data_IF_912717868633
#
_entry.id   IF_912717868633
#
_cell.length_a   1.000
_cell.length_b   1.000
_cell.length_c   1.000
_cell.angle_alpha   90.00
_cell.angle_beta   90.00
_cell.angle_gamma   90.00
#
_symmetry.space_group_name_H-M   'P 1'
#
loop_
_entity.id
_entity.type
_entity.pdbx_description
1 polymer ?
#
# COMPACT_ATOMS: atom_id res chain seq x y z
N UNK A 1 45.91 21.30 -4.75
CA UNK A 1 45.44 20.77 -4.75
C UNK A 1 45.18 19.49 -3.51
N UNK A 2 44.71 19.94 -2.72
CA UNK A 2 44.55 18.84 -1.62
C UNK A 2 43.25 18.97 -0.97
N UNK A 3 42.81 20.44 -0.81
CA UNK A 3 41.35 20.98 -0.64
C UNK A 3 40.21 20.30 -0.97
N UNK A 4 39.96 20.14 -2.60
CA UNK A 4 39.02 19.66 -3.29
C UNK A 4 38.79 18.09 -3.05
N UNK A 5 40.37 17.28 -3.08
CA UNK A 5 39.95 15.87 -2.52
C UNK A 5 39.47 15.33 -1.18
N UNK A 6 39.37 16.28 -0.57
CA UNK A 6 38.85 15.82 0.61
C UNK A 6 37.58 16.15 0.95
N UNK A 7 36.70 17.12 0.12
CA UNK A 7 35.21 17.32 -0.21
C UNK A 7 34.33 16.07 -0.64
N UNK A 8 35.50 15.56 -1.44
CA UNK A 8 34.47 14.50 -2.15
C UNK A 8 34.62 12.88 -1.49
N UNK A 9 35.35 13.43 -0.63
CA UNK A 9 35.69 11.87 0.67
C UNK A 9 34.23 12.09 1.53
N UNK A 10 33.86 12.86 1.97
CA UNK A 10 32.66 13.06 2.74
C UNK A 10 31.44 12.90 1.66
N UNK A 11 31.60 13.41 0.53
CA UNK A 11 30.50 12.98 -0.49
C UNK A 11 30.30 11.34 -0.84
N UNK A 12 30.87 10.62 -0.19
CA UNK A 12 30.68 8.94 -0.32
C UNK A 12 29.63 8.39 1.11
N UNK A 13 28.36 8.22 0.58
CA UNK A 13 27.14 7.42 1.14
C UNK A 13 26.77 8.28 2.46
N UNK A 14 25.92 8.93 1.89
CA UNK A 14 24.63 9.52 2.38
C UNK A 14 23.84 7.72 2.34
N UNK A 15 24.07 6.76 2.97
CA UNK A 15 22.93 5.52 2.91
C UNK A 15 21.86 5.74 3.86
N UNK A 16 21.11 6.84 3.27
CA UNK A 16 19.76 6.97 3.60
C UNK A 16 19.19 5.90 3.03
N UNK A 17 18.98 4.43 4.52
CA UNK A 17 18.65 3.10 4.15
C UNK A 17 16.96 3.61 3.81
N UNK A 18 16.87 2.39 1.82
CA UNK A 18 15.70 2.75 1.55
C UNK A 18 14.89 1.52 1.98
N UNK A 19 13.60 1.95 2.94
CA UNK A 19 12.77 0.40 3.32
C UNK A 19 11.50 0.45 3.03
N UNK A 20 10.93 -0.56 2.58
CA UNK A 20 9.49 -0.61 2.26
C UNK A 20 8.68 -0.95 3.52
N UNK A 21 8.00 -0.30 3.90
CA UNK A 21 6.69 -0.59 4.53
C UNK A 21 5.38 -0.75 3.96
N UNK A 22 4.19 -1.80 4.45
CA UNK A 22 3.72 -2.81 3.63
C UNK A 22 2.30 -2.80 4.85
N UNK A 23 1.08 -2.55 3.94
CA UNK A 23 -0.12 -3.24 5.04
C UNK A 23 -0.08 -4.62 4.78
N UNK A 24 -0.83 -5.73 5.96
CA UNK A 24 -0.30 -7.31 5.59
C UNK A 24 -0.86 -7.78 4.51
N UNK A 25 -1.92 -6.80 3.72
CA UNK A 25 -2.06 -7.75 2.58
C UNK A 25 -1.79 -7.51 1.43
N UNK A 26 -0.46 -6.23 1.28
CA UNK A 26 0.38 -5.93 0.28
C UNK A 26 -0.08 -4.50 -0.64
N UNK A 27 -1.44 -4.60 -0.33
CA UNK A 27 -1.96 -3.50 -1.14
C UNK A 27 -1.68 -2.20 -0.95
N UNK A 28 -0.99 -1.22 -0.22
CA UNK A 28 -0.54 -0.37 0.39
C UNK A 28 0.87 -0.48 0.38
N UNK A 29 1.94 0.04 -0.20
CA UNK A 29 3.61 -0.17 -0.25
C UNK A 29 3.89 1.64 0.19
N UNK A 30 4.72 1.82 1.35
CA UNK A 30 4.96 2.79 0.94
C UNK A 30 6.44 2.62 1.26
N UNK A 31 7.59 3.52 0.28
CA UNK A 31 9.03 3.64 0.05
C UNK A 31 9.57 4.63 0.37
N UNK A 32 10.18 4.50 1.79
CA UNK A 32 10.63 5.57 3.03
C UNK A 32 12.33 5.61 2.69
N UNK A 33 12.48 6.84 3.17
CA UNK A 33 14.26 7.10 2.97
C UNK A 33 14.62 7.41 4.56
N UNK A 34 15.28 6.79 5.15
CA UNK A 34 15.78 6.83 5.87
C UNK A 34 14.98 6.70 7.39
N UNK A 35 15.32 7.44 8.37
CA UNK A 35 14.20 6.38 9.63
C UNK A 35 13.22 7.06 10.19
N UNK A 36 12.22 6.30 10.43
CA UNK A 36 10.90 6.63 11.17
C UNK A 36 11.50 7.31 12.44
N UNK A 37 10.93 8.43 12.19
CA UNK A 37 10.33 9.63 13.50
C UNK A 37 8.99 9.35 14.56
N UNK A 38 9.28 8.92 15.70
CA UNK A 38 8.18 8.82 16.39
C UNK A 38 7.51 10.67 16.67
N UNK A 39 6.25 10.62 16.45
CA UNK A 39 5.61 11.55 16.71
C UNK A 39 4.43 11.53 18.04
N UNK A 40 4.42 12.29 18.60
CA UNK A 40 3.48 12.64 19.78
C UNK A 40 2.57 13.26 19.13
N UNK A 41 1.44 12.41 19.07
CA UNK A 41 0.03 12.72 18.46
C UNK A 41 -0.66 14.32 19.07
N UNK A 42 -0.02 14.70 20.52
CA UNK A 42 -0.47 15.83 21.20
C UNK A 42 0.19 16.91 20.39
N UNK A 43 1.27 16.75 19.83
CA UNK A 43 2.34 17.68 19.08
C UNK A 43 1.57 17.97 18.24
N UNK A 44 0.22 17.26 17.30
CA UNK A 44 -0.04 17.47 16.20
C UNK A 44 -1.54 18.64 16.11
N UNK A 45 -1.66 18.99 17.81
CA UNK A 45 -2.94 19.51 16.96
C UNK A 45 -4.19 19.50 16.95
N UNK A 46 -4.19 18.37 17.15
CA UNK A 46 -5.84 17.54 16.45
C UNK A 46 -6.92 18.14 17.15
N UNK A 47 -8.20 18.77 16.14
CA UNK A 47 -9.20 18.77 17.07
C UNK A 47 -9.23 17.95 17.86
N UNK A 48 -10.73 17.60 18.73
CA UNK A 48 -11.42 16.59 20.26
C UNK A 48 -11.81 15.67 18.95
N UNK A 49 -12.39 16.38 17.51
CA UNK A 49 -13.62 15.23 16.63
C UNK A 49 -12.10 14.11 16.08
N UNK A 50 -10.87 14.78 15.89
CA UNK A 50 -9.83 13.86 14.73
C UNK A 50 -9.60 13.06 15.90
N UNK A 51 -9.06 13.38 16.95
CA UNK A 51 -8.97 12.14 18.17
C UNK A 51 -9.34 11.14 17.81
N UNK A 52 -10.70 10.99 17.18
CA UNK A 52 -11.89 9.80 17.32
C UNK A 52 -11.57 9.09 16.27
N UNK A 53 -10.19 9.12 15.37
CA UNK A 53 -10.14 8.33 14.14
C UNK A 53 -9.16 7.28 14.83
N UNK A 54 -9.59 6.35 15.14
CA UNK A 54 -8.19 4.84 15.22
C UNK A 54 -6.70 5.17 14.70
N UNK A 55 -6.67 5.45 13.98
CA UNK A 55 -5.51 6.17 13.17
C UNK A 55 -4.39 6.93 14.01
N UNK A 56 -5.05 7.94 14.94
CA UNK A 56 -4.14 8.76 15.81
C UNK A 56 -3.91 8.38 17.00
N UNK A 57 -4.82 6.89 18.01
CA UNK A 57 -5.12 6.50 18.88
C UNK A 57 -3.80 5.63 18.98
N UNK A 58 -3.19 5.05 17.92
CA UNK A 58 -1.86 3.78 17.85
C UNK A 58 -0.74 5.07 18.01
N UNK A 59 0.50 4.16 17.74
CA UNK A 59 1.44 4.22 17.65
C UNK A 59 2.04 5.21 16.27
N UNK A 60 2.27 6.08 15.88
CA UNK A 60 2.41 7.03 14.95
C UNK A 60 3.79 7.59 14.58
N UNK A 61 4.30 7.62 13.55
CA UNK A 61 5.54 8.19 13.28
C UNK A 61 5.90 9.05 12.10
N UNK A 62 6.92 9.98 11.58
CA UNK A 62 6.94 10.82 10.65
C UNK A 62 7.83 10.08 9.86
N UNK A 63 7.65 9.78 8.31
CA UNK A 63 8.37 9.52 7.54
C UNK A 63 9.13 10.42 5.86
N UNK A 64 10.01 10.53 5.58
CA UNK A 64 10.19 10.84 4.62
C UNK A 64 10.27 9.54 3.48
N UNK A 65 9.20 10.24 2.58
CA UNK A 65 9.09 9.05 1.62
C UNK A 65 10.36 9.06 0.31
N UNK A 66 10.72 8.00 -0.21
CA UNK A 66 11.47 7.71 -1.22
C UNK A 66 11.20 8.06 -3.07
N UNK A 67 11.63 7.90 -3.98
CA UNK A 67 11.11 8.35 -5.21
C UNK A 67 10.15 7.23 -5.42
N UNK A 68 9.65 6.11 -5.23
CA UNK A 68 8.83 5.14 -4.98
C UNK A 68 7.82 5.58 -4.24
N UNK A 69 7.84 6.25 -3.75
CA UNK A 69 6.43 7.22 -3.11
C UNK A 69 5.39 6.27 -2.18
N UNK A 70 4.30 6.22 -2.68
CA UNK A 70 3.51 5.02 -1.68
C UNK A 70 2.47 4.79 -3.22
N UNK A 71 2.74 3.26 -3.44
CA UNK A 71 2.39 2.47 -4.04
C UNK A 71 0.99 1.40 -3.48
N UNK A 72 -0.04 1.51 -4.97
CA UNK A 72 -1.49 0.99 -4.04
C UNK A 72 -1.67 0.12 -5.33
N UNK A 73 -2.02 -1.44 -5.23
CA UNK A 73 -2.13 -2.27 -5.95
C UNK A 73 -3.53 -2.13 -6.51
N UNK A 74 -4.44 -2.23 -5.23
CA UNK A 74 -6.07 -2.06 -5.41
C UNK A 74 -6.47 -0.87 -4.89
N UNK A 75 -7.12 0.53 -5.43
CA UNK A 75 -7.78 1.37 -5.43
C UNK A 75 -8.49 1.17 -4.76
N UNK A 76 -9.97 1.05 -5.06
CA UNK A 76 -11.00 0.23 -4.96
C UNK A 76 -11.07 -0.26 -3.55
N UNK A 77 -9.96 -0.77 -3.06
CA UNK A 77 -9.81 -1.50 -1.36
C UNK A 77 -9.08 -0.35 -0.29
N UNK A 78 -8.90 0.77 -0.84
CA UNK A 78 -8.39 1.94 0.09
C UNK A 78 -9.72 3.21 0.45
N UNK A 79 -9.69 3.31 1.59
CA UNK A 79 -10.46 3.64 2.35
C UNK A 79 -9.62 5.42 2.33
N UNK A 80 -10.42 6.66 2.02
CA UNK A 80 -9.68 7.72 2.73
C UNK A 80 -10.74 8.30 3.52
N UNK A 81 -10.47 9.30 4.90
CA UNK A 81 -11.02 9.63 5.76
C UNK A 81 -10.13 11.00 5.87
N UNK A 82 -11.13 12.23 5.65
CA UNK A 82 -10.20 14.06 5.92
C UNK A 82 -10.76 14.38 7.59
N UNK A 83 -9.51 14.46 8.01
CA UNK A 83 -9.79 14.91 9.38
C UNK A 83 -8.84 16.06 9.36
N UNK A 84 -9.40 17.11 9.67
CA UNK A 84 -8.47 18.69 10.01
C UNK A 84 -7.85 19.21 8.76
N UNK A 85 -6.71 18.94 9.06
CA UNK A 85 -5.37 18.79 8.24
C UNK A 85 -4.84 17.78 7.44
N UNK A 86 -5.43 16.69 7.53
CA UNK A 86 -4.96 15.44 7.50
C UNK A 86 -6.20 14.41 6.34
N UNK A 87 -5.52 13.57 5.60
CA UNK A 87 -6.38 12.95 5.34
C UNK A 87 -5.45 11.33 5.53
N UNK A 88 -6.40 10.46 6.04
CA UNK A 88 -5.67 9.02 6.58
C UNK A 88 -6.27 8.31 5.45
N UNK A 89 -5.59 7.36 5.55
CA UNK A 89 -5.76 6.14 4.33
C UNK A 89 -5.77 4.42 5.19
N UNK A 90 -7.05 3.68 5.03
CA UNK A 90 -6.89 2.79 5.68
C UNK A 90 -7.39 1.64 4.22
N UNK A 91 -6.54 0.41 4.69
CA UNK A 91 -7.17 -0.79 3.60
C UNK A 91 -8.03 -1.30 4.03
N UNK A 92 -8.83 -1.48 3.05
CA UNK A 92 -10.29 -2.27 3.61
C UNK A 92 -9.82 -3.92 3.37
N UNK A 93 -8.95 -4.54 2.99
CA UNK A 93 -8.89 -5.71 2.94
C UNK A 93 -8.22 -6.37 4.37
N UNK A 94 -7.20 -5.56 4.78
CA UNK A 94 -6.75 -6.34 6.08
C UNK A 94 -7.03 -5.16 7.36
N UNK A 95 -8.41 -4.50 7.12
CA UNK A 95 -8.46 -3.59 8.09
C UNK A 95 -7.38 -2.34 8.81
N UNK A 96 -5.99 -2.26 8.00
CA UNK A 96 -5.08 -1.23 8.55
C UNK A 96 -5.05 0.02 8.00
N UNK A 97 -4.55 0.89 8.88
CA UNK A 97 -4.57 2.32 8.48
C UNK A 97 -3.28 2.62 8.39
N UNK A 98 -3.02 2.78 7.41
CA UNK A 98 -1.47 3.13 7.17
C UNK A 98 -0.90 3.96 7.33
N UNK A 99 -1.27 5.37 6.90
CA UNK A 99 -0.69 6.71 6.32
C UNK A 99 -1.86 7.26 6.57
N UNK A 100 -1.25 8.88 6.99
CA UNK A 100 -2.01 9.60 6.85
C UNK A 100 -1.12 10.93 6.13
N UNK A 101 -1.56 11.67 5.33
CA UNK A 101 -0.75 12.96 4.51
C UNK A 101 -1.34 13.94 4.63
N UNK A 102 -0.50 15.03 4.84
CA UNK A 102 -1.02 16.61 5.41
C UNK A 102 -1.84 16.73 3.99
N UNK A 103 -2.71 17.44 4.68
CA UNK A 103 -4.38 18.17 3.45
C UNK A 103 -3.04 19.56 2.37
N UNK A 104 -2.71 19.99 3.11
CA UNK A 104 -1.62 21.39 2.52
C UNK A 104 -0.31 20.42 1.77
N UNK A 105 0.33 20.41 2.72
CA UNK A 105 1.57 19.44 2.70
C UNK A 105 1.97 18.47 1.98
N UNK A 106 0.50 17.79 1.51
CA UNK A 106 0.45 16.46 0.94
C UNK A 106 1.57 15.03 1.07
N UNK A 107 2.69 14.92 0.03
CA UNK A 107 3.40 13.69 0.37
C UNK A 107 4.62 14.30 1.13
N UNK A 108 4.69 15.83 1.32
CA UNK A 108 5.90 16.15 2.09
C UNK A 108 6.03 15.94 3.23
N UNK A 109 4.61 15.84 4.02
CA UNK A 109 4.78 15.36 5.63
C UNK A 109 3.62 14.23 5.43
N UNK A 110 4.18 13.15 5.63
CA UNK A 110 3.28 11.63 5.76
C UNK A 110 3.85 11.19 7.05
N UNK A 111 2.85 10.93 7.80
CA UNK A 111 2.36 9.84 8.85
C UNK A 111 2.44 8.55 8.94
N UNK A 112 2.73 7.52 8.86
CA UNK A 112 2.66 5.75 9.27
C UNK A 112 2.01 5.47 10.68
N UNK A 113 1.41 4.59 10.67
CA UNK A 113 1.20 3.22 11.91
C UNK A 113 2.47 2.59 11.59
N UNK A 114 3.16 2.85 13.11
CA UNK A 114 4.29 1.85 13.08
C UNK A 114 4.02 0.31 13.06
N UNK A 115 2.49 0.08 13.27
CA UNK A 115 2.18 -1.63 12.90
C UNK A 115 2.36 -2.34 11.49
N UNK A 116 2.62 -0.96 10.60
CA UNK A 116 2.87 -1.33 9.44
C UNK A 116 3.94 -2.99 9.05
N UNK A 117 4.32 -3.90 8.33
CA UNK A 117 5.15 -4.45 8.00
C UNK A 117 6.29 -4.20 7.26
N UNK A 118 7.04 -4.28 8.10
CA UNK A 118 8.50 -3.09 7.48
C UNK A 118 9.82 -4.21 7.49
N UNK A 119 9.36 -6.05 7.59
CA UNK A 119 10.43 -7.10 7.53
C UNK A 119 9.95 -7.30 5.72
N UNK A 120 11.33 -7.35 5.32
CA UNK A 120 11.04 -7.77 3.68
C UNK A 120 10.74 -9.17 4.09
N UNK A 121 11.42 -10.02 4.56
CA UNK A 121 11.08 -11.63 4.33
C UNK A 121 10.10 -12.17 4.56
N UNK A 122 8.83 -11.40 5.62
CA UNK A 122 7.85 -11.26 5.85
C UNK A 122 6.66 -10.96 4.30
N UNK A 123 7.24 -10.41 3.60
CA UNK A 123 6.77 -9.59 2.73
C UNK A 123 6.94 -10.65 1.49
N UNK A 124 7.95 -10.76 1.00
CA UNK A 124 8.16 -12.05 -0.07
C UNK A 124 7.58 -13.27 0.75
N UNK A 125 7.14 -13.70 2.13
CA UNK A 125 6.76 -14.73 2.56
C UNK A 125 5.05 -15.20 2.27
N UNK A 126 4.40 -13.37 2.13
CA UNK A 126 3.00 -13.01 1.74
C UNK A 126 3.14 -13.54 0.28
N UNK A 127 4.09 -13.26 -0.62
CA UNK A 127 4.25 -13.35 -1.92
C UNK A 127 4.35 -14.57 -2.40
N UNK A 128 4.69 -15.66 -1.81
CA UNK A 128 4.82 -16.98 -2.22
C UNK A 128 3.53 -17.53 -1.36
N UNK A 129 2.46 -17.03 -0.48
CA UNK A 129 1.62 -17.70 -0.16
C UNK A 129 0.36 -18.35 -1.03
N UNK A 130 -0.33 -19.14 -1.32
CA UNK A 130 -1.19 -20.14 -2.06
C UNK A 130 -2.98 -18.83 -2.27
N UNK A 131 -2.68 -17.87 -1.07
CA UNK A 131 -4.29 -16.62 -1.07
C UNK A 131 -3.68 -15.69 -1.62
N UNK A 132 -2.31 -15.62 -1.94
CA UNK A 132 -1.73 -14.62 -2.86
C UNK A 132 -2.18 -14.37 -4.22
N UNK A 133 -3.04 -13.35 -4.50
CA UNK A 133 -3.77 -13.05 -5.69
C UNK A 133 -2.40 -12.42 -6.90
N UNK A 134 -1.61 -13.75 -7.67
CA UNK A 134 -0.62 -12.99 -8.72
C UNK A 134 -1.87 -11.70 -9.37
N UNK A 135 -3.03 -11.97 -10.13
CA UNK A 135 -3.62 -10.45 -10.72
C UNK A 135 -3.73 -9.74 -9.66
N UNK A 136 -3.97 -10.08 -8.65
CA UNK A 136 -4.56 -8.07 -8.17
C UNK A 136 -3.72 -7.92 -6.97
N UNK A 137 -2.64 -8.87 -6.55
CA UNK A 137 -1.05 -8.43 -6.51
C UNK A 137 -1.44 -8.26 -4.72
N UNK A 138 -2.05 -8.54 -4.32
CA UNK A 138 -2.66 -8.83 -3.56
C UNK A 138 -3.13 -10.21 -1.93
N UNK A 139 -2.79 -10.22 -1.12
CA UNK A 139 -2.98 -11.06 -0.75
C UNK A 139 -5.00 -11.18 0.45
N UNK A 140 -5.36 -12.12 0.01
CA UNK A 140 -6.30 -12.32 0.65
C UNK A 140 -6.86 -12.64 2.14
N UNK A 141 -6.85 -11.46 2.96
CA UNK A 141 -6.80 -11.11 4.50
C UNK A 141 -7.73 -12.02 5.10
N UNK A 142 -7.65 -12.86 6.41
CA UNK A 142 -8.81 -13.65 6.68
C UNK A 142 -9.79 -12.88 7.67
N UNK A 143 -9.38 -11.46 7.77
CA UNK A 143 -9.97 -10.65 8.58
C UNK A 143 -10.61 -10.36 7.75
N UNK A 144 -10.37 -10.15 6.12
CA UNK A 144 -11.63 -9.55 5.11
C UNK A 144 -12.82 -10.69 4.60
N UNK A 145 -12.84 -11.76 5.03
CA UNK A 145 -13.49 -13.02 5.40
C UNK A 145 -14.22 -13.08 6.59
N UNK A 146 -13.71 -12.68 7.47
CA UNK A 146 -14.54 -12.71 9.00
C UNK A 146 -15.02 -12.00 9.18
N UNK A 147 -15.20 -10.47 8.40
CA UNK A 147 -16.20 -9.39 8.28
C UNK A 147 -17.61 -9.40 7.83
N UNK A 148 -17.35 -10.80 6.78
CA UNK A 148 -18.95 -10.51 6.06
C UNK A 148 -19.98 -11.75 7.14
N UNK A 149 -19.49 -12.23 8.36
CA UNK A 149 -21.13 -12.61 8.82
C UNK A 149 -22.03 -11.76 9.36
N UNK A 150 -21.96 -10.45 9.64
CA UNK A 150 -22.82 -9.44 10.35
C UNK A 150 -22.65 -8.40 9.29
N UNK A 151 -22.33 -7.90 8.23
CA UNK A 151 -23.09 -7.02 7.49
C UNK A 151 -23.51 -7.12 6.07
N UNK A 152 -24.36 -7.53 5.45
CA UNK A 152 -24.41 -7.07 4.00
C UNK A 152 -25.22 -5.75 4.32
N UNK A 153 -24.05 -5.34 4.47
CA UNK A 153 -24.07 -3.73 3.48
C UNK A 153 -24.90 -3.09 2.69
N UNK A 154 -25.99 -2.70 3.09
CA UNK A 154 -26.99 -2.25 2.15
C UNK A 154 -26.70 -1.17 1.66
N UNK A 155 -26.34 -0.98 0.09
CA UNK A 155 -25.77 0.39 -0.60
C UNK A 155 -26.03 1.28 0.22
N UNK A 156 -24.80 2.03 0.75
CA UNK A 156 -25.55 3.57 1.11
C UNK A 156 -25.53 4.25 -0.03
N UNK A 157 -26.49 5.08 -0.74
CA UNK A 157 -27.45 5.66 -1.92
C UNK A 157 -26.18 6.15 -2.51
N UNK A 158 -25.55 6.29 -2.04
CA UNK A 158 -24.42 7.69 -2.41
C UNK A 158 -22.92 7.16 -3.92
N UNK A 159 -22.97 5.63 -4.07
CA UNK A 159 -21.66 5.54 -4.79
C UNK A 159 -21.87 4.29 -5.50
N UNK A 160 -23.22 3.92 -6.41
CA UNK A 160 -23.49 2.70 -7.35
C UNK A 160 -22.39 3.16 -8.28
N UNK A 161 -22.35 4.35 -8.70
CA UNK A 161 -21.47 4.68 -9.90
C UNK A 161 -20.10 4.20 -9.39
N UNK A 162 -19.51 4.29 -8.67
CA UNK A 162 -18.27 4.01 -8.20
C UNK A 162 -17.57 2.86 -8.06
N UNK A 163 -18.77 2.25 -7.29
CA UNK A 163 -19.09 0.69 -7.41
C UNK A 163 -19.31 0.07 -8.62
N UNK A 164 -19.88 0.54 -9.44
CA UNK A 164 -19.94 -0.11 -11.12
C UNK A 164 -18.23 -0.15 -11.41
N UNK A 165 -17.86 1.06 -11.43
CA UNK A 165 -16.98 1.74 -11.63
C UNK A 165 -15.51 0.91 -11.74
N UNK A 166 -15.50 0.37 -10.37
CA UNK A 166 -14.77 -0.63 -9.45
C UNK A 166 -14.58 -2.20 -10.43
N UNK A 167 -15.89 -2.34 -10.49
CA UNK A 167 -16.14 -3.63 -10.74
C UNK A 167 -15.92 -3.37 -12.04
N UNK A 168 -16.27 -2.91 -13.25
CA UNK A 168 -15.46 -2.69 -14.53
C UNK A 168 -14.34 -3.05 -14.65
N UNK A 169 -13.48 -2.33 -13.61
CA UNK A 169 -12.14 -2.17 -13.54
C UNK A 169 -11.41 -3.20 -12.70
N UNK A 170 -12.26 -3.97 -12.40
CA UNK A 170 -11.18 -5.52 -11.57
C UNK A 170 -11.72 -6.73 -13.03
N UNK A 171 -12.79 -6.77 -13.74
CA UNK A 171 -13.25 -7.36 -14.54
C UNK A 171 -12.32 -7.08 -16.15
N UNK A 172 -12.09 -6.05 -16.27
CA UNK A 172 -11.01 -5.59 -17.36
C UNK A 172 -9.91 -6.35 -16.86
N UNK A 173 -8.99 -6.06 -15.77
CA UNK A 173 -7.87 -6.83 -15.46
C UNK A 173 -8.19 -8.00 -15.50
N UNK A 174 -9.21 -9.13 -14.93
CA UNK A 174 -8.84 -10.30 -15.28
C UNK A 174 -8.96 -10.87 -16.55
N UNK A 175 -10.24 -9.86 -17.65
CA UNK A 175 -10.21 -10.55 -19.20
C UNK A 175 -8.60 -10.50 -19.26
N UNK A 176 -7.96 -9.29 -19.24
CA UNK A 176 -6.17 -8.92 -19.55
C UNK A 176 -5.35 -9.71 -19.11
N UNK A 177 -5.75 -10.46 -17.62
CA UNK A 177 -4.95 -11.51 -17.30
C UNK A 177 -5.17 -13.36 -18.55
N UNK A 178 -6.75 -13.17 -18.02
CA UNK A 178 -6.93 -14.59 -18.58
C UNK A 178 -6.38 -14.34 -20.24
N UNK A 179 -6.78 -13.46 -20.69
CA UNK A 179 -5.96 -13.15 -22.14
C UNK A 179 -4.52 -13.66 -22.44
N UNK A 180 -3.83 -12.97 -21.57
CA UNK A 180 -2.43 -13.20 -21.20
C UNK A 180 -1.83 -15.07 -21.03
N UNK A 181 -2.62 -15.41 -20.07
CA UNK A 181 -2.88 -16.68 -19.82
C UNK A 181 -2.57 -17.75 -20.45
N UNK A 182 -3.85 -17.14 -21.58
CA UNK A 182 -4.31 -17.95 -22.84
C UNK A 182 -3.51 -17.77 -23.90
N UNK A 183 -2.48 -17.29 -24.23
CA UNK A 183 -1.79 -16.98 -25.37
C UNK A 183 -0.61 -17.65 -24.79
N UNK A 184 -0.23 -17.54 -23.61
CA UNK A 184 0.82 -17.95 -22.97
C UNK A 184 0.86 -19.69 -23.09
N UNK A 185 -0.36 -20.43 -22.79
CA UNK A 185 -0.64 -21.51 -23.31
C UNK A 185 -0.68 -22.29 -24.68
N UNK A 186 -1.10 -21.58 -25.86
CA UNK A 186 -0.97 -21.64 -27.12
C UNK A 186 0.37 -21.82 -27.74
N UNK A 187 1.26 -20.81 -26.78
CA UNK A 187 3.19 -20.31 -27.48
C UNK A 187 3.49 -22.15 -26.95
N UNK A 188 3.21 -22.32 -25.56
CA UNK A 188 3.66 -23.47 -25.28
C UNK A 188 2.84 -24.73 -26.23
N UNK A 189 1.51 -24.53 -25.84
CA UNK A 189 1.14 -26.00 -26.99
C UNK A 189 2.29 -26.30 -28.61
N UNK A 190 2.27 -25.18 -28.90
CA UNK A 190 2.76 -24.71 -30.45
C UNK A 190 4.48 -24.89 -30.51
N UNK A 191 4.96 -24.89 -29.61
CA UNK A 191 6.78 -25.31 -29.38
C UNK A 191 6.76 -27.12 -28.89
N UNK A 192 5.51 -27.49 -28.16
CA UNK A 192 5.48 -28.86 -27.81
C UNK A 192 5.61 -29.38 -29.10
N UNK A 193 4.25 -29.03 -30.25
CA UNK A 193 3.62 -29.47 -31.16
C UNK A 193 4.78 -29.76 -32.44
N UNK A 194 5.71 -28.30 -32.34
CA UNK A 194 6.65 -28.59 -33.10
C UNK A 194 7.66 -29.30 -32.92
N UNK A 195 7.87 -30.14 -31.47
CA UNK A 195 9.23 -30.71 -31.54
C UNK A 195 8.84 -32.40 -31.56
N UNK A 196 7.34 -32.77 -31.71
CA UNK A 196 6.93 -34.14 -32.06
C UNK A 196 6.95 -34.45 -33.69
N UNK A 197 7.50 -33.38 -34.33
CA UNK A 197 7.57 -33.76 -36.06
C UNK A 197 9.10 -33.67 -36.50
#
# INVERSE_FOLDING_TARGET
MNLVMNLVIHMVIASGDMARLSCECLNIVLHIRGDQQPVNVSSLLLPPLANSVPFFEGNISEVQLDLGGISKEQECLIQAKTTSDWVVYKCSNCDTWCYAAHAVKGLNRVLINSDLLYDPTKQDAIRTNEDFSPLFKIFLSEKALKTKEHSLVTPITGNEEAVRNNAAQLQDQLTKYLAREKTAVDEKNQVCTNFFF
#
